data_IF_845443722405
#
_entry.id   IF_845443722405
#
_cell.length_a   1.000
_cell.length_b   1.000
_cell.length_c   1.000
_cell.angle_alpha   90.00
_cell.angle_beta   90.00
_cell.angle_gamma   90.00
#
_symmetry.space_group_name_H-M   'P 1'
#
loop_
_entity.id
_entity.type
_entity.pdbx_description
1 polymer ?
#
# COMPACT_ATOMS: atom_id res chain seq x y z
N UNK A 1 7.92 -7.73 2.95
CA UNK A 1 7.10 -7.21 1.51
C UNK A 1 7.43 -7.21 0.24
N UNK A 2 8.68 -7.18 -0.09
CA UNK A 2 10.02 -7.36 -0.99
C UNK A 2 10.02 -8.62 -1.37
N UNK A 3 10.32 -9.64 -0.80
CA UNK A 3 10.44 -11.07 -1.29
C UNK A 3 8.95 -11.19 -1.65
N UNK A 4 7.88 -11.05 -1.27
CA UNK A 4 6.41 -11.98 -1.22
C UNK A 4 6.25 -10.97 -2.47
N UNK A 5 6.14 -9.77 -2.85
CA UNK A 5 5.91 -9.26 -4.14
C UNK A 5 6.90 -9.95 -5.89
N UNK A 6 8.42 -9.80 -5.18
CA UNK A 6 9.08 -9.86 -5.99
C UNK A 6 9.14 -11.40 -6.32
N UNK A 7 8.83 -12.44 -5.79
CA UNK A 7 9.02 -13.43 -5.79
C UNK A 7 7.69 -13.97 -6.88
N UNK A 8 6.73 -13.13 -6.91
CA UNK A 8 5.04 -13.36 -7.78
C UNK A 8 5.05 -12.97 -8.69
N UNK A 9 6.23 -11.56 -8.83
CA UNK A 9 6.20 -10.61 -10.29
C UNK A 9 6.06 -11.23 -11.35
N UNK A 10 7.39 -12.47 -11.55
CA UNK A 10 7.39 -12.96 -12.55
C UNK A 10 6.25 -13.78 -13.48
N UNK A 11 5.37 -14.58 -12.19
CA UNK A 11 4.23 -15.03 -12.80
C UNK A 11 2.98 -14.40 -12.98
N UNK A 12 2.75 -13.42 -12.16
CA UNK A 12 1.90 -11.96 -12.29
C UNK A 12 2.36 -11.55 -13.85
N UNK A 13 3.53 -10.85 -13.79
CA UNK A 13 3.43 -10.44 -15.09
C UNK A 13 2.88 -10.71 -16.40
N UNK A 14 3.56 -12.57 -16.50
CA UNK A 14 3.49 -13.85 -17.36
C UNK A 14 1.96 -13.73 -17.85
N UNK A 15 1.01 -13.88 -16.74
CA UNK A 15 0.13 -13.94 -16.51
C UNK A 15 -1.12 -12.59 -16.98
N UNK A 16 -1.02 -11.48 -16.58
CA UNK A 16 -1.58 -10.13 -16.76
C UNK A 16 -0.70 -9.17 -17.65
N UNK A 17 0.85 -9.60 -17.84
CA UNK A 17 1.53 -8.36 -19.03
C UNK A 17 1.49 -7.04 -18.14
N UNK A 18 1.15 -6.29 -18.74
CA UNK A 18 1.19 -4.66 -18.35
C UNK A 18 0.23 -4.66 -17.59
N UNK A 19 -0.81 -4.97 -17.11
CA UNK A 19 -2.09 -5.01 -16.25
C UNK A 19 -1.44 -5.23 -14.94
N UNK A 20 -0.79 -5.66 -14.61
CA UNK A 20 0.33 -5.87 -13.28
C UNK A 20 0.51 -4.71 -13.21
N UNK A 21 0.00 -3.98 -12.33
CA UNK A 21 1.31 -2.72 -11.59
C UNK A 21 1.79 -2.59 -10.32
N UNK A 22 2.66 -2.66 -9.89
CA UNK A 22 3.28 -2.30 -8.13
C UNK A 22 2.87 -0.97 -8.09
N UNK A 23 3.33 -0.54 -7.22
CA UNK A 23 3.23 0.62 -6.29
C UNK A 23 3.73 1.06 -4.77
N UNK A 24 4.61 1.52 -4.93
CA UNK A 24 5.58 1.81 -3.57
C UNK A 24 6.51 3.07 -3.36
N UNK A 25 6.34 3.43 -2.13
CA UNK A 25 7.46 4.60 -1.84
C UNK A 25 8.39 5.00 -2.43
N UNK A 26 8.98 6.26 -3.49
CA UNK A 26 9.75 6.44 -3.65
C UNK A 26 10.63 7.25 -2.09
N UNK A 27 11.72 6.56 -2.04
CA UNK A 27 12.34 6.41 -0.44
C UNK A 27 13.65 6.85 -1.24
N UNK A 28 13.85 8.76 -0.56
CA UNK A 28 15.07 9.80 -1.13
C UNK A 28 16.33 8.82 -0.11
N UNK A 29 17.67 9.00 -0.55
CA UNK A 29 19.19 8.31 0.16
C UNK A 29 19.17 6.73 0.04
N UNK A 30 18.64 6.11 -0.82
CA UNK A 30 19.21 4.77 -1.50
C UNK A 30 19.63 4.89 -2.87
N UNK A 31 21.12 5.81 -2.86
CA UNK A 31 21.78 5.49 -4.30
C UNK A 31 22.46 4.57 -4.25
N UNK A 32 22.04 3.15 -3.96
CA UNK A 32 22.89 1.68 -4.52
C UNK A 32 23.27 2.03 -5.92
N UNK A 33 24.29 1.67 -6.27
CA UNK A 33 24.82 1.43 -7.44
C UNK A 33 24.32 0.67 -8.55
N UNK A 34 23.68 -0.29 -8.17
CA UNK A 34 22.17 -1.14 -9.04
C UNK A 34 20.95 0.02 -8.60
N UNK A 35 20.72 0.56 -9.94
CA UNK A 35 18.82 1.28 -10.12
C UNK A 35 17.91 -0.01 -10.13
N UNK A 36 17.36 -0.40 -9.46
CA UNK A 36 16.09 -1.66 -9.54
C UNK A 36 15.26 -1.03 -9.74
N UNK A 37 15.23 0.35 -10.89
CA UNK A 37 14.23 0.95 -11.49
C UNK A 37 14.34 1.38 -12.68
N UNK A 38 13.93 1.16 -13.37
CA UNK A 38 13.64 2.33 -15.01
C UNK A 38 13.00 2.92 -15.39
N UNK A 39 12.82 3.98 -15.25
CA UNK A 39 11.95 4.84 -15.87
C UNK A 39 11.66 4.66 -17.48
N UNK A 40 9.79 4.98 -17.50
CA UNK A 40 9.21 4.34 -18.88
C UNK A 40 8.60 5.36 -19.27
N UNK A 41 8.57 6.32 -20.41
CA UNK A 41 8.41 7.31 -21.14
C UNK A 41 6.54 6.89 -21.09
N UNK A 42 5.86 7.86 -21.66
CA UNK A 42 4.72 7.97 -22.18
C UNK A 42 3.19 7.89 -21.20
N UNK A 43 3.69 8.28 -19.96
CA UNK A 43 2.87 8.58 -18.41
C UNK A 43 2.24 9.84 -18.40
N UNK A 44 2.98 10.99 -19.49
CA UNK A 44 2.96 12.17 -18.72
C UNK A 44 1.44 12.82 -18.03
N UNK A 45 0.61 12.11 -18.79
CA UNK A 45 -0.88 12.92 -18.36
C UNK A 45 -1.38 12.58 -16.79
N UNK A 46 -0.87 11.17 -16.22
CA UNK A 46 -0.60 10.41 -15.09
C UNK A 46 0.08 11.14 -14.35
N UNK A 47 0.97 11.63 -14.67
CA UNK A 47 2.42 12.19 -13.74
C UNK A 47 2.03 13.56 -13.38
N UNK A 48 1.08 14.50 -14.38
CA UNK A 48 1.26 15.68 -14.13
C UNK A 48 0.03 15.81 -13.57
N UNK A 49 -1.28 15.10 -13.10
CA UNK A 49 -2.08 14.26 -12.52
C UNK A 49 -2.32 14.10 -10.98
N UNK A 50 -0.92 13.70 -10.79
CA UNK A 50 -0.93 12.94 -9.63
C UNK A 50 0.13 14.13 -9.29
N UNK A 51 0.89 14.97 -9.84
CA UNK A 51 1.71 16.47 -9.36
C UNK A 51 0.62 17.42 -8.64
N UNK A 52 -0.69 17.58 -9.49
CA UNK A 52 -2.01 18.27 -9.24
C UNK A 52 -2.38 18.14 -8.00
N UNK A 53 -2.19 16.52 -7.36
CA UNK A 53 -2.86 15.73 -6.31
C UNK A 53 -1.42 15.65 -5.46
N UNK A 54 -0.22 16.52 -5.26
CA UNK A 54 0.55 16.72 -4.32
C UNK A 54 1.68 15.26 -4.08
N UNK A 55 1.63 14.59 -5.09
CA UNK A 55 2.03 13.02 -5.41
C UNK A 55 3.32 13.29 -6.49
N UNK A 56 4.13 13.44 -6.29
CA UNK A 56 5.59 12.61 -7.17
C UNK A 56 5.31 11.76 -7.68
N UNK A 57 4.88 11.62 -8.82
CA UNK A 57 4.82 9.95 -9.31
C UNK A 57 6.17 10.01 -10.48
N UNK A 58 6.79 8.29 -10.71
CA UNK A 58 7.49 7.65 -11.70
C UNK A 58 6.85 6.53 -12.19
N UNK A 59 6.86 6.73 -13.20
CA UNK A 59 6.24 5.31 -13.90
C UNK A 59 7.46 4.26 -14.58
N UNK A 60 8.20 3.41 -14.31
CA UNK A 60 8.83 2.46 -15.03
C UNK A 60 8.78 1.02 -14.96
N UNK A 61 9.88 0.14 -15.00
CA UNK A 61 9.86 -0.90 -14.90
C UNK A 61 10.68 -1.16 -13.49
N UNK A 62 10.06 -2.01 -12.95
CA UNK A 62 11.48 -2.86 -11.63
C UNK A 62 12.46 -3.83 -11.68
N UNK A 63 13.28 -3.71 -11.77
CA UNK A 63 14.52 -4.88 -12.18
C UNK A 63 14.70 -5.43 -11.70
N UNK A 64 13.42 -6.54 -11.29
CA UNK A 64 13.49 -8.24 -10.68
C UNK A 64 12.72 -8.98 -11.81
N UNK A 65 12.98 -10.24 -11.57
CA UNK A 65 12.46 -11.27 -12.67
C UNK A 65 10.61 -10.85 -12.96
N UNK A 66 10.76 -11.35 -13.91
CA UNK A 66 9.48 -10.35 -14.56
C UNK A 66 9.59 -9.07 -15.02
N UNK A 67 10.02 -8.03 -14.63
CA UNK A 67 10.02 -6.63 -14.90
C UNK A 67 8.90 -6.14 -14.75
N UNK A 68 8.02 -6.17 -13.57
CA UNK A 68 6.49 -5.41 -13.21
C UNK A 68 6.69 -4.20 -13.44
N UNK A 69 5.50 -3.22 -14.51
CA UNK A 69 5.39 -1.90 -14.68
C UNK A 69 4.93 -1.55 -12.58
N UNK A 70 6.08 -0.28 -12.73
CA UNK A 70 6.05 0.18 -11.27
C UNK A 70 5.63 1.70 -11.54
N UNK A 71 4.70 1.87 -9.89
CA UNK A 71 4.45 3.06 -10.17
C UNK A 71 5.51 3.78 -8.92
N UNK A 72 6.62 4.16 -8.20
CA UNK A 72 7.03 5.23 -7.22
C UNK A 72 6.53 6.33 -7.14
N UNK A 73 6.07 6.97 -5.98
CA UNK A 73 5.43 7.64 -5.32
C UNK A 73 6.09 8.26 -4.08
N UNK A 74 6.39 9.74 -4.40
CA UNK A 74 6.84 10.44 -3.25
C UNK A 74 5.74 11.43 -2.55
N UNK A 75 5.58 11.33 -1.80
CA UNK A 75 4.10 12.06 -1.12
C UNK A 75 4.41 13.17 0.08
N UNK A 76 5.72 13.66 -0.07
CA UNK A 76 5.83 14.46 1.48
C UNK A 76 4.77 15.95 1.16
N UNK A 77 4.34 16.24 -0.33
CA UNK A 77 3.81 17.54 0.21
C UNK A 77 2.07 17.35 0.69
N UNK A 78 1.49 16.12 1.12
CA UNK A 78 0.62 14.98 1.18
C UNK A 78 0.16 15.47 2.89
N UNK A 79 1.81 16.17 3.66
CA UNK A 79 1.47 16.21 4.96
C UNK A 79 1.09 17.60 5.22
N UNK A 80 0.80 18.52 4.24
CA UNK A 80 0.10 19.81 4.25
C UNK A 80 -1.17 19.38 4.79
N UNK A 81 -1.81 18.53 4.30
CA UNK A 81 -2.96 17.88 4.87
C UNK A 81 -3.38 16.95 6.04
N UNK A 82 -2.02 16.59 6.15
CA UNK A 82 -2.03 15.68 7.64
C UNK A 82 -3.10 15.27 8.39
N UNK A 83 -3.37 16.24 9.31
CA UNK A 83 -4.25 16.80 10.11
C UNK A 83 -6.25 15.98 9.27
N UNK A 84 -5.95 16.78 7.79
CA UNK A 84 -7.51 16.89 7.23
C UNK A 84 -7.82 14.83 6.84
N UNK A 85 -6.46 14.22 6.26
CA UNK A 85 -6.54 13.01 5.86
C UNK A 85 -6.67 12.04 7.32
N UNK A 86 -5.98 12.26 8.08
CA UNK A 86 -5.94 11.41 9.51
C UNK A 86 -7.44 11.71 10.07
N UNK A 87 -7.87 12.72 10.44
CA UNK A 87 -9.34 13.00 11.07
C UNK A 87 -10.67 12.28 10.12
N UNK A 88 -10.35 12.54 8.87
CA UNK A 88 -10.95 11.79 7.70
C UNK A 88 -11.27 10.42 7.75
N UNK A 89 -10.39 9.32 8.53
CA UNK A 89 -9.97 8.15 8.70
C UNK A 89 -10.67 8.03 10.01
N UNK A 90 -11.55 8.27 11.31
CA UNK A 90 -11.34 8.94 12.02
C UNK A 90 -13.00 8.90 11.71
N UNK A 91 -13.31 9.69 11.18
CA UNK A 91 -15.11 10.44 11.03
C UNK A 91 -15.42 9.46 10.16
N UNK A 92 -15.09 8.38 9.29
CA UNK A 92 -15.49 8.05 8.08
C UNK A 92 -15.30 6.38 8.68
N UNK A 93 -14.12 5.91 9.47
CA UNK A 93 -14.05 4.43 9.05
C UNK A 93 -13.74 4.28 10.97
N UNK A 94 -13.86 5.23 11.65
CA UNK A 94 -13.46 5.18 12.40
C UNK A 94 -12.13 4.22 13.37
N UNK A 95 -11.13 4.62 12.24
CA UNK A 95 -10.01 4.57 12.58
C UNK A 95 -9.12 5.80 13.65
N UNK A 96 -8.94 5.53 14.86
CA UNK A 96 -7.69 6.70 15.85
C UNK A 96 -6.82 6.82 15.18
N UNK A 97 -6.49 7.86 14.43
CA UNK A 97 -4.94 7.89 13.24
C UNK A 97 -4.20 9.69 13.90
N UNK A 98 -5.11 10.65 14.63
CA UNK A 98 -5.20 11.76 15.00
C UNK A 98 -3.18 12.24 15.89
N UNK A 99 -3.56 11.13 16.65
CA UNK A 99 -2.10 10.84 18.05
C UNK A 99 -1.35 9.84 17.41
N UNK A 100 -1.32 9.45 16.53
CA UNK A 100 -0.32 8.75 16.04
C UNK A 100 1.39 8.57 16.05
N UNK A 101 1.98 8.29 16.57
CA UNK A 101 3.43 8.28 16.22
C UNK A 101 3.91 8.55 14.73
N UNK A 102 5.12 9.08 14.47
CA UNK A 102 5.71 8.84 12.78
C UNK A 102 5.95 7.66 12.24
N UNK A 103 5.82 6.75 13.36
CA UNK A 103 6.05 5.00 12.69
C UNK A 103 4.70 4.68 12.06
N UNK A 104 3.56 5.34 12.95
CA UNK A 104 2.37 4.86 12.00
C UNK A 104 1.96 6.16 10.97
N UNK A 105 1.82 7.82 10.98
CA UNK A 105 1.69 8.20 10.31
C UNK A 105 2.62 8.40 9.08
N UNK A 106 3.50 8.01 9.31
CA UNK A 106 4.23 8.20 7.28
C UNK A 106 3.89 6.90 6.84
N UNK A 107 3.78 5.37 7.21
CA UNK A 107 2.56 4.56 6.59
C UNK A 107 1.70 4.83 6.34
N UNK A 108 0.72 5.47 6.80
CA UNK A 108 -0.76 6.41 6.50
C UNK A 108 -0.82 7.02 5.48
N UNK A 109 -0.16 7.90 5.09
CA UNK A 109 0.22 8.99 4.84
C UNK A 109 0.55 7.96 3.17
N UNK A 110 1.61 7.66 3.34
CA UNK A 110 2.16 6.07 1.99
C UNK A 110 0.49 5.61 1.51
N UNK A 111 -0.04 5.11 2.14
CA UNK A 111 -1.20 4.33 1.82
C UNK A 111 -2.15 5.05 1.20
N UNK A 112 -2.57 5.91 1.81
CA UNK A 112 -3.81 7.21 1.52
C UNK A 112 -2.91 7.77 0.10
N UNK A 113 -1.84 8.64 -0.14
CA UNK A 113 -1.22 8.65 -1.75
C UNK A 113 -1.20 7.58 -2.34
N UNK A 114 -1.00 6.05 -2.19
CA UNK A 114 -1.89 4.87 -2.63
C UNK A 114 -2.81 4.78 -3.20
N UNK A 115 -3.44 5.11 -2.83
CA UNK A 115 -5.25 5.43 -2.96
C UNK A 115 -5.67 6.30 -4.01
N UNK A 116 -4.96 7.70 -3.90
CA UNK A 116 -4.97 8.27 -4.76
C UNK A 116 -4.12 8.32 -6.08
N UNK A 117 -2.79 7.29 -6.57
CA UNK A 117 -2.32 7.24 -7.27
C UNK A 117 -2.89 5.58 -8.21
N UNK A 118 -3.81 5.13 -7.15
CA UNK A 118 -4.69 3.71 -7.67
C UNK A 118 -5.89 4.73 -8.94
N UNK A 119 -6.92 5.68 -7.95
CA UNK A 119 -7.61 6.12 -8.94
C UNK A 119 -6.81 6.76 -10.21
N UNK A 120 -5.79 8.23 -10.00
CA UNK A 120 -5.15 8.63 -11.05
C UNK A 120 -4.81 7.20 -12.63
N UNK A 121 -4.16 6.63 -12.27
CA UNK A 121 -3.80 5.26 -12.67
C UNK A 121 -5.15 4.83 -13.75
N UNK A 122 -6.40 4.26 -12.74
CA UNK A 122 -7.28 3.80 -13.62
C UNK A 122 -8.09 5.12 -14.27
N UNK A 123 -7.92 6.62 -14.13
CA UNK A 123 -8.55 7.31 -15.08
C UNK A 123 -7.66 7.24 -16.06
N UNK A 124 -6.25 7.69 -16.39
CA UNK A 124 -5.28 7.66 -17.31
C UNK A 124 -4.98 7.10 -18.18
N UNK A 125 -4.34 5.50 -17.65
CA UNK A 125 -3.31 4.55 -18.01
C UNK A 125 -4.25 3.01 -17.93
N UNK A 126 -5.49 2.81 -17.29
CA UNK A 126 -6.30 1.66 -17.17
C UNK A 126 -6.91 1.62 -18.09
N UNK A 127 -6.79 0.29 -18.96
CA UNK A 127 -7.52 -0.11 -19.89
C UNK A 127 -9.25 -0.83 -19.40
N UNK A 128 -10.28 -0.32 -19.81
CA UNK A 128 -11.49 -0.24 -19.62
C UNK A 128 -11.43 -2.24 -18.79
N UNK A 129 -12.25 -2.15 -17.75
CA UNK A 129 -12.63 -3.50 -17.41
C UNK A 129 -12.49 -3.67 -15.62
N UNK A 130 -12.11 -4.80 -15.32
CA UNK A 130 -12.50 -4.90 -13.56
C UNK A 130 -11.19 -5.02 -12.84
N UNK A 131 -11.12 -3.96 -11.81
CA UNK A 131 -9.75 -3.83 -11.57
C UNK A 131 -9.60 -4.12 -9.87
N UNK A 132 -9.01 -4.78 -9.30
CA UNK A 132 -8.70 -5.41 -8.59
C UNK A 132 -7.28 -4.82 -7.72
N UNK A 133 -7.40 -4.15 -6.43
CA UNK A 133 -6.12 -3.36 -5.75
C UNK A 133 -5.55 -4.24 -4.38
N UNK A 134 -4.72 -4.65 -4.60
CA UNK A 134 -4.15 -5.90 -3.50
C UNK A 134 -3.30 -4.82 -2.70
N UNK A 135 -3.71 -4.41 -0.99
CA UNK A 135 -3.11 -4.05 0.19
C UNK A 135 -2.04 -4.72 0.58
N UNK A 136 -1.03 -4.38 0.65
CA UNK A 136 -0.35 -5.46 1.67
C UNK A 136 0.13 -4.22 3.47
N UNK A 137 0.03 -5.43 4.15
CA UNK A 137 -0.03 -5.06 5.28
C UNK A 137 -0.51 -3.47 5.60
N UNK A 138 -0.47 -3.57 7.33
CA UNK A 138 -1.48 -2.20 7.55
C UNK A 138 -1.11 -1.11 7.52
N UNK A 139 0.51 -1.16 6.88
CA UNK A 139 1.22 0.73 6.66
C UNK A 139 0.16 0.63 5.11
N UNK A 140 -0.86 -0.13 4.36
CA UNK A 140 -1.33 0.19 3.28
C UNK A 140 -2.90 0.27 3.08
N UNK A 141 -3.06 0.17 4.49
CA UNK A 141 -4.84 0.02 5.05
C UNK A 141 -5.58 1.73 5.00
N UNK A 142 -5.12 2.78 4.65
CA UNK A 142 -5.43 3.70 4.69
C UNK A 142 -6.22 4.34 3.03
N UNK A 143 -4.83 2.92 2.09
CA UNK A 143 -5.40 3.51 0.73
C UNK A 143 -6.31 2.59 0.45
N UNK A 144 -6.75 1.26 0.93
CA UNK A 144 -7.91 0.38 1.00
C UNK A 144 -9.18 1.44 1.39
N UNK A 145 -8.93 2.13 2.40
CA UNK A 145 -10.29 2.93 2.71
C UNK A 145 -10.41 4.00 1.89
N UNK A 146 -9.20 4.54 1.63
CA UNK A 146 -9.37 5.47 0.26
C UNK A 146 -10.45 5.08 -0.94
N UNK A 147 -10.30 3.65 -1.38
CA UNK A 147 -10.47 3.14 -2.35
C UNK A 147 -12.15 3.18 -1.83
N UNK A 148 -12.51 2.73 -0.59
CA UNK A 148 -14.04 2.35 -0.50
C UNK A 148 -14.55 3.73 -0.33
N UNK A 149 -13.81 4.98 0.01
CA UNK A 149 -14.39 6.06 -0.64
C UNK A 149 -14.79 6.46 -1.71
N UNK A 150 -14.12 6.47 -2.55
CA UNK A 150 -13.82 6.90 -3.42
C UNK A 150 -14.01 6.56 -5.30
N UNK A 151 -13.49 5.13 -4.81
CA UNK A 151 -13.92 3.62 -5.91
C UNK A 151 -14.18 3.07 -5.29
N UNK A 152 -15.80 2.60 -5.20
CA UNK A 152 -16.43 1.51 -4.68
C UNK A 152 -16.40 0.33 -5.32
N UNK A 153 -16.37 0.74 -7.00
CA UNK A 153 -16.55 -0.61 -7.82
C UNK A 153 -15.36 -1.26 -7.84
N UNK A 154 -14.30 -0.82 -7.48
CA UNK A 154 -12.92 -1.67 -7.55
C UNK A 154 -12.82 -2.18 -6.68
N UNK A 155 -12.60 -3.73 -6.33
CA UNK A 155 -12.28 -5.12 -5.86
C UNK A 155 -11.25 -4.65 -4.97
N UNK A 156 -11.36 -4.84 -3.77
CA UNK A 156 -9.99 -4.51 -3.01
C UNK A 156 -9.60 -6.22 -2.19
N UNK A 157 -8.05 -6.49 -2.40
CA UNK A 157 -7.50 -7.39 -1.51
C UNK A 157 -6.85 -7.08 -0.69
N UNK A 158 -6.81 -7.27 1.11
CA UNK A 158 -6.28 -6.68 2.24
C UNK A 158 -4.99 -8.59 2.75
N UNK A 159 -4.33 -7.93 2.32
CA UNK A 159 -3.00 -9.20 2.52
C UNK A 159 -1.92 -9.06 3.81
N UNK A 160 -2.42 -9.68 5.22
CA UNK A 160 -1.29 -9.62 6.25
C UNK A 160 -0.18 -10.59 6.32
N UNK A 161 0.64 -10.09 6.83
CA UNK A 161 2.36 -10.96 6.67
C UNK A 161 2.29 -12.01 8.10
N UNK A 162 2.26 -10.65 8.95
CA UNK A 162 2.08 -11.15 10.62
C UNK A 162 1.18 -10.14 10.82
N UNK A 163 0.80 -10.63 12.04
CA UNK A 163 -0.09 -9.61 13.02
C UNK A 163 1.02 -9.42 14.38
N UNK A 164 0.36 -8.01 15.27
CA UNK A 164 1.32 -8.36 16.13
C UNK A 164 0.44 -8.25 17.26
N UNK A 165 -0.14 -8.97 17.49
CA UNK A 165 -0.91 -10.29 18.26
C UNK A 165 -0.53 -11.69 18.09
N UNK A 166 -0.61 -12.42 16.88
CA UNK A 166 0.27 -13.37 16.30
C UNK A 166 2.14 -13.30 16.70
N UNK A 167 2.46 -12.17 16.39
CA UNK A 167 4.01 -12.36 16.93
C UNK A 167 4.06 -12.17 18.79
N UNK A 168 3.37 -11.27 19.08
CA UNK A 168 3.35 -11.62 20.65
C UNK A 168 2.61 -13.16 21.38
N UNK A 169 1.99 -14.04 20.72
CA UNK A 169 1.34 -15.11 20.88
C UNK A 169 2.78 -16.04 20.72
N UNK A 170 2.98 -15.77 19.40
CA UNK A 170 4.94 -16.93 18.96
C UNK A 170 5.68 -16.72 19.95
N UNK A 171 5.81 -15.45 20.51
CA UNK A 171 6.70 -15.13 21.49
C UNK A 171 6.77 -15.69 22.77
N UNK A 172 5.91 -16.14 23.32
CA UNK A 172 5.16 -16.82 24.48
C UNK A 172 5.15 -18.29 24.40
N UNK A 173 5.71 -18.98 23.37
CA UNK A 173 6.14 -20.40 22.94
C UNK A 173 5.27 -21.04 22.65
N UNK A 174 4.06 -20.23 23.00
CA UNK A 174 2.66 -21.42 22.81
C UNK A 174 2.38 -21.55 20.88
N UNK A 175 2.17 -22.40 20.61
CA UNK A 175 0.93 -22.61 19.45
C UNK A 175 0.36 -21.83 19.09
N UNK A 176 0.57 -20.75 18.08
CA UNK A 176 -0.59 -19.83 17.55
C UNK A 176 -2.06 -20.02 17.96
N UNK A 177 -2.46 -21.49 17.09
CA UNK A 177 -3.65 -22.49 17.34
C UNK A 177 -4.62 -22.62 18.81
N UNK A 178 -3.07 -23.04 19.39
CA UNK A 178 -3.17 -23.41 20.59
C UNK A 178 -3.83 -22.02 21.47
N UNK A 179 -3.16 -20.98 21.72
CA UNK A 179 -3.62 -19.91 22.40
C UNK A 179 -4.64 -19.17 21.63
N UNK A 180 -4.98 -19.07 20.29
CA UNK A 180 -6.33 -18.64 20.30
C UNK A 180 -7.35 -19.60 20.57
N UNK A 181 -7.45 -20.74 20.05
CA UNK A 181 -8.25 -21.77 20.51
C UNK A 181 -9.69 -21.45 20.39
N UNK A 182 -10.45 -21.03 21.39
CA UNK A 182 -11.86 -20.77 21.64
C UNK A 182 -12.10 -19.58 22.07
N UNK A 183 -11.01 -18.01 21.80
CA UNK A 183 -10.51 -17.26 22.51
C UNK A 183 -11.69 -15.97 20.86
N UNK A 184 -12.31 -14.76 21.89
CA UNK A 184 -11.79 -13.72 21.33
C UNK A 184 -11.04 -13.17 20.87
N UNK A 185 -10.83 -12.50 19.76
CA UNK A 185 -9.71 -11.58 19.74
C UNK A 185 -9.01 -10.63 20.61
N UNK A 186 -10.43 -9.94 21.77
CA UNK A 186 -10.51 -9.19 22.69
C UNK A 186 -9.75 -9.97 23.66
N UNK A 187 -9.88 -11.41 23.85
CA UNK A 187 -9.77 -11.83 25.39
C UNK A 187 -8.36 -12.34 24.46
N UNK A 188 -7.69 -12.54 23.66
CA UNK A 188 -6.03 -12.82 23.45
C UNK A 188 -5.43 -11.55 23.36
N UNK A 189 -5.93 -10.69 23.15
CA UNK A 189 -5.26 -8.99 23.21
C UNK A 189 -4.52 -8.86 24.22
N UNK A 190 -6.14 -8.66 25.65
CA UNK A 190 -5.59 -8.73 26.81
C UNK A 190 -4.71 -9.59 27.58
N UNK A 191 -3.89 -11.09 26.95
CA UNK A 191 -3.15 -12.16 27.39
C UNK A 191 -1.70 -11.40 26.76
N UNK A 192 -2.04 -10.26 26.07
CA UNK A 192 -0.28 -9.68 25.45
C UNK A 192 0.04 -8.51 25.63
N UNK A 193 -1.02 -7.67 26.79
CA UNK A 193 -0.82 -6.66 27.19
C UNK A 193 -0.80 -4.99 26.31
#
# INVERSE_FOLDING_TARGET
IYTVVSSKARELVHRLGDRYVCIGPWLHGQQTQARPFEVEPGHEAFVAAAAARGINARVGRWNIPGRPRTILIGFSKLFEQKDAILSGLWERHKVDSLFGGWDYVEPAMFGHAAGIAIELWLEHEAQPGRSVAQFHEWMTGSGLLYLKDHLPYVATIFTTHATILGRALSSTGLPPAAALGHRTPEEAADQVG
#
